data_IF_866230053126
#
_entry.id   IF_866230053126
#
_cell.length_a   1.000
_cell.length_b   1.000
_cell.length_c   1.000
_cell.angle_alpha   90.00
_cell.angle_beta   90.00
_cell.angle_gamma   90.00
#
_symmetry.space_group_name_H-M   'P 1'
#
loop_
_entity.id
_entity.type
_entity.pdbx_description
1 polymer ?
#
# COMPACT_ATOMS: atom_id res chain seq x y z
N UNK A 1 -22.33 17.33 -5.35
CA UNK A 1 -22.34 17.91 -3.75
C UNK A 1 -20.95 17.47 -3.41
N UNK A 2 -19.90 15.97 -4.10
CA UNK A 2 -18.83 15.90 -3.82
C UNK A 2 -18.29 17.00 -3.96
N UNK A 3 -17.92 17.37 -5.21
CA UNK A 3 -17.06 18.50 -6.15
C UNK A 3 -17.16 19.54 -5.24
N UNK A 4 -18.62 20.03 -4.38
CA UNK A 4 -18.71 21.29 -3.99
C UNK A 4 -18.00 21.21 -2.36
N UNK A 5 -17.49 19.90 -1.84
CA UNK A 5 -17.03 19.69 -0.71
C UNK A 5 -14.96 19.84 -0.86
N UNK A 6 -14.98 19.84 -2.28
CA UNK A 6 -13.44 19.97 -2.49
C UNK A 6 -12.61 18.53 -2.60
N UNK A 7 -13.93 17.57 -2.91
CA UNK A 7 -13.48 16.48 -3.33
C UNK A 7 -13.35 15.76 -4.66
N UNK A 8 -12.77 15.13 -5.12
CA UNK A 8 -12.36 14.49 -6.71
C UNK A 8 -13.24 13.26 -6.96
N UNK A 9 -13.97 13.41 -8.09
CA UNK A 9 -14.92 12.39 -8.50
C UNK A 9 -14.53 11.89 -9.68
N UNK A 10 -15.06 10.80 -10.43
CA UNK A 10 -14.53 10.06 -11.56
C UNK A 10 -16.41 9.54 -11.91
N UNK A 11 -16.74 9.67 -13.51
CA UNK A 11 -17.32 9.00 -13.64
C UNK A 11 -17.46 7.23 -14.09
N UNK A 12 -18.29 6.67 -13.65
CA UNK A 12 -17.84 5.04 -13.70
C UNK A 12 -18.80 4.73 -14.92
N UNK A 13 -18.50 4.05 -15.75
CA UNK A 13 -19.33 3.07 -16.95
C UNK A 13 -20.41 3.09 -17.01
N UNK A 14 -21.26 2.69 -16.10
CA UNK A 14 -22.66 2.13 -15.78
C UNK A 14 -23.24 3.96 -15.02
N UNK A 15 -22.21 5.17 -15.46
CA UNK A 15 -23.33 6.42 -14.97
C UNK A 15 -23.09 6.81 -13.53
N UNK A 16 -22.62 6.00 -12.51
CA UNK A 16 -22.37 6.21 -11.32
C UNK A 16 -21.03 7.19 -10.98
N UNK A 17 -20.96 7.76 -9.68
CA UNK A 17 -19.49 8.67 -9.55
C UNK A 17 -18.99 7.80 -8.72
N UNK A 18 -17.57 7.76 -8.38
CA UNK A 18 -16.63 7.33 -7.76
C UNK A 18 -15.82 8.64 -7.03
N UNK A 19 -15.67 8.56 -5.63
CA UNK A 19 -14.77 9.46 -5.02
C UNK A 19 -13.27 8.87 -5.20
N UNK A 20 -12.21 9.57 -5.92
CA UNK A 20 -10.79 9.62 -6.12
C UNK A 20 -10.24 9.96 -4.88
N UNK A 21 -8.95 9.43 -4.74
CA UNK A 21 -8.05 9.98 -3.71
C UNK A 21 -6.74 9.71 -4.58
N UNK A 22 -5.58 10.77 -3.65
CA UNK A 22 -4.15 10.13 -4.34
C UNK A 22 -3.83 9.05 -3.67
N UNK A 23 -3.20 8.19 -4.43
CA UNK A 23 -2.56 6.77 -3.86
C UNK A 23 -1.01 6.88 -4.15
N UNK A 24 -0.51 7.43 -3.51
CA UNK A 24 1.15 7.80 -4.10
C UNK A 24 2.18 6.22 -3.15
N UNK A 25 3.31 5.82 -3.60
CA UNK A 25 4.38 5.12 -3.73
C UNK A 25 4.65 5.40 -2.27
N UNK A 26 4.68 4.96 -0.96
CA UNK A 26 5.07 4.70 0.06
C UNK A 26 7.06 5.07 0.24
N UNK A 27 7.49 5.92 0.79
CA UNK A 27 8.72 6.77 0.14
C UNK A 27 9.26 5.95 1.79
N UNK A 28 9.16 6.05 3.08
CA UNK A 28 9.63 5.99 4.25
C UNK A 28 8.24 5.64 5.49
N UNK A 29 8.69 4.28 6.23
CA UNK A 29 7.96 4.30 7.37
C UNK A 29 8.86 4.69 8.44
N UNK A 30 7.31 5.64 9.20
CA UNK A 30 8.09 6.56 10.42
C UNK A 30 8.14 5.84 11.53
N UNK A 31 7.96 4.60 11.83
CA UNK A 31 8.17 3.73 13.12
C UNK A 31 9.09 2.54 13.22
N UNK A 32 9.59 3.08 11.95
CA UNK A 32 10.72 1.98 11.37
C UNK A 32 12.14 1.33 12.45
N UNK A 33 12.30 2.31 12.84
CA UNK A 33 13.27 1.69 13.85
C UNK A 33 12.81 1.48 15.26
N UNK A 34 11.62 1.08 15.14
CA UNK A 34 10.77 0.84 16.98
C UNK A 34 10.42 -0.88 16.12
N UNK A 35 9.64 -0.65 14.99
CA UNK A 35 8.92 -1.64 14.65
C UNK A 35 10.85 -2.98 14.84
N UNK A 36 11.90 -2.20 14.09
CA UNK A 36 13.05 -2.84 13.85
C UNK A 36 13.21 -3.40 15.27
N UNK A 37 13.54 -2.58 16.69
CA UNK A 37 13.98 -2.73 17.74
C UNK A 37 13.41 -3.96 18.50
N UNK A 38 11.39 -3.90 18.02
CA UNK A 38 10.58 -4.78 18.87
C UNK A 38 10.73 -6.34 18.00
N UNK A 39 11.36 -6.37 16.62
CA UNK A 39 11.42 -7.82 15.93
C UNK A 39 12.88 -8.24 16.30
N UNK A 40 13.72 -7.25 16.93
CA UNK A 40 15.06 -8.10 17.06
C UNK A 40 15.16 -8.65 18.30
N UNK A 41 13.92 -8.07 19.49
CA UNK A 41 13.62 -8.21 20.29
C UNK A 41 13.08 -9.95 20.55
N UNK A 42 12.56 -10.37 19.72
CA UNK A 42 11.70 -11.59 19.12
C UNK A 42 10.10 -11.20 19.27
N UNK A 43 9.73 -10.19 19.49
CA UNK A 43 8.53 -9.98 19.71
C UNK A 43 7.72 -9.66 18.21
N UNK A 44 6.52 -10.07 18.10
CA UNK A 44 5.94 -10.06 16.78
C UNK A 44 4.96 -8.66 17.12
N UNK A 45 5.02 -8.13 15.83
CA UNK A 45 4.67 -6.65 16.09
C UNK A 45 3.78 -6.69 14.38
N UNK A 46 2.48 -5.89 14.84
CA UNK A 46 1.19 -5.96 14.17
C UNK A 46 1.41 -4.58 13.74
N UNK A 47 1.84 -4.14 11.72
CA UNK A 47 2.07 -2.82 11.58
C UNK A 47 1.15 -2.90 10.53
N UNK A 48 1.53 -1.20 9.92
CA UNK A 48 0.72 -0.61 8.95
C UNK A 48 -0.54 -0.93 8.00
N UNK A 49 -1.44 -1.66 9.33
CA UNK A 49 -3.06 -2.21 9.22
C UNK A 49 -3.52 -1.83 7.34
N UNK A 50 -4.06 -1.44 6.80
CA UNK A 50 -4.85 -0.91 5.74
C UNK A 50 -3.45 -0.49 4.55
N UNK A 51 -2.84 0.12 4.87
CA UNK A 51 -1.26 0.61 4.31
C UNK A 51 -0.70 1.79 5.40
N UNK A 52 -1.42 2.36 6.32
CA UNK A 52 -0.88 3.03 7.30
C UNK A 52 -1.45 4.46 7.00
N UNK A 53 -0.96 5.29 7.64
CA UNK A 53 -1.66 6.77 7.99
C UNK A 53 -0.43 7.29 6.85
N UNK A 54 -1.02 7.89 6.18
CA UNK A 54 -0.14 8.77 5.47
C UNK A 54 0.05 10.31 6.01
N UNK A 55 1.02 10.29 5.82
CA UNK A 55 1.93 12.02 5.94
C UNK A 55 2.85 12.27 5.21
N UNK A 56 2.82 13.54 5.46
CA UNK A 56 4.36 14.54 4.90
C UNK A 56 5.17 15.05 5.77
N UNK A 57 6.30 15.10 5.69
CA UNK A 57 6.95 15.50 6.06
C UNK A 57 7.31 17.00 6.25
N UNK A 58 7.41 18.06 7.20
CA UNK A 58 7.55 19.26 6.98
C UNK A 58 8.56 20.02 7.83
N UNK A 59 10.12 20.01 7.61
CA UNK A 59 11.12 20.20 8.59
C UNK A 59 10.60 19.19 9.62
N UNK A 60 10.36 19.26 11.23
CA UNK A 60 10.49 18.55 12.07
C UNK A 60 9.08 18.13 12.21
N UNK A 61 7.97 18.53 11.91
CA UNK A 61 6.52 18.37 11.61
C UNK A 61 6.11 17.23 10.72
N UNK A 62 5.44 16.37 11.85
CA UNK A 62 4.56 15.48 10.49
C UNK A 62 2.50 15.80 10.28
N UNK A 63 2.59 16.03 8.85
CA UNK A 63 1.27 16.43 8.70
C UNK A 63 0.49 15.09 7.93
N UNK A 64 -0.59 15.19 8.16
CA UNK A 64 -1.62 14.20 7.56
C UNK A 64 -1.47 14.89 5.94
N UNK A 65 -1.45 14.03 5.41
CA UNK A 65 -1.89 13.65 4.10
C UNK A 65 -3.65 13.39 3.46
N UNK A 66 -3.98 13.91 2.37
CA UNK A 66 -5.23 13.20 1.52
C UNK A 66 -4.76 12.13 0.23
N UNK A 67 -4.38 11.87 1.35
CA UNK A 67 -4.24 10.29 0.35
C UNK A 67 -4.50 8.66 0.68
N UNK A 68 -4.40 7.94 -0.02
CA UNK A 68 -4.35 6.69 0.67
C UNK A 68 -2.89 5.48 0.44
N UNK A 69 -2.40 4.99 0.94
CA UNK A 69 -1.39 4.30 1.04
C UNK A 69 -1.94 2.51 0.72
N UNK A 70 -1.67 2.34 -0.36
CA UNK A 70 -1.43 0.54 -0.93
C UNK A 70 -0.79 -0.24 0.27
N UNK A 71 -1.76 -1.12 1.12
CA UNK A 71 -0.80 -2.09 2.25
C UNK A 71 0.22 -3.26 1.54
N UNK A 72 0.52 -3.58 0.29
CA UNK A 72 1.11 -4.18 -0.46
C UNK A 72 2.50 -3.90 -0.71
N UNK A 73 1.96 -2.04 -1.19
CA UNK A 73 3.41 -1.41 -1.13
C UNK A 73 3.58 -1.42 0.09
N UNK A 74 3.26 -1.01 1.04
CA UNK A 74 3.81 -0.73 2.59
C UNK A 74 4.28 -2.10 2.75
N UNK A 75 3.66 -3.36 2.74
CA UNK A 75 4.65 -4.39 3.56
C UNK A 75 5.92 -4.71 2.59
N UNK A 76 5.92 -4.63 1.56
CA UNK A 76 6.81 -4.34 0.71
C UNK A 76 7.96 -3.71 1.03
N UNK A 77 7.84 -2.86 1.10
CA UNK A 77 8.77 -1.89 1.34
C UNK A 77 9.35 -1.95 3.19
N UNK A 78 8.57 -2.43 3.95
CA UNK A 78 8.20 -3.14 5.20
C UNK A 78 9.53 -4.17 5.38
N UNK A 79 9.47 -5.10 4.54
CA UNK A 79 10.14 -6.06 4.44
C UNK A 79 11.75 -6.09 3.51
N UNK A 80 11.76 -4.82 2.95
CA UNK A 80 12.98 -4.78 2.80
C UNK A 80 13.98 -4.01 3.40
N UNK A 81 13.06 -3.31 4.01
CA UNK A 81 13.56 -2.44 4.95
C UNK A 81 14.69 -3.37 6.27
N UNK A 82 13.41 -4.16 6.95
CA UNK A 82 13.91 -4.80 8.24
C UNK A 82 14.50 -6.68 7.34
N UNK A 83 14.73 -6.31 5.95
CA UNK A 83 15.90 -7.06 5.67
C UNK A 83 14.74 -8.69 6.24
N UNK A 84 14.02 -8.73 5.77
CA UNK A 84 13.04 -9.66 5.97
C UNK A 84 13.22 -10.92 4.66
N UNK A 85 13.47 -12.35 5.47
CA UNK A 85 13.59 -13.89 4.67
C UNK A 85 12.52 -13.85 3.59
N UNK A 86 11.21 -13.47 4.02
CA UNK A 86 9.79 -14.04 3.04
C UNK A 86 8.81 -12.91 3.18
N UNK A 87 8.03 -12.46 2.50
CA UNK A 87 6.87 -11.62 2.34
C UNK A 87 5.92 -12.28 2.12
N UNK A 88 4.88 -12.73 2.82
CA UNK A 88 3.44 -13.68 2.11
C UNK A 88 2.36 -12.45 2.44
N UNK A 89 2.41 -12.87 1.35
CA UNK A 89 1.14 -11.83 1.17
C UNK A 89 -0.11 -12.95 0.75
N UNK A 90 -1.77 -12.48 1.84
CA UNK A 90 -2.65 -13.26 1.75
C UNK A 90 -3.57 -12.92 0.90
N UNK A 91 -4.02 -13.29 -0.57
CA UNK A 91 -5.29 -13.17 -1.39
C UNK A 91 -6.14 -13.65 -1.86
N UNK A 92 -7.35 -13.05 -2.37
CA UNK A 92 -8.59 -14.14 -2.32
C UNK A 92 -8.45 -14.90 -4.19
N UNK A 93 -7.22 -14.68 -4.42
CA UNK A 93 -6.96 -15.20 -6.23
C UNK A 93 -5.81 -16.34 -5.96
N UNK A 94 -5.84 -16.97 -6.64
CA UNK A 94 -4.93 -18.08 -6.67
C UNK A 94 -3.98 -17.95 -7.06
N UNK A 95 -3.22 -17.21 -7.92
CA UNK A 95 -2.67 -16.83 -8.59
C UNK A 95 -2.28 -15.29 -8.94
N UNK A 96 -1.03 -14.31 -8.79
CA UNK A 96 -1.05 -13.56 -9.23
C UNK A 96 -1.19 -13.58 -11.10
N UNK A 97 -1.64 -12.76 -11.94
CA UNK A 97 -1.75 -12.52 -13.59
C UNK A 97 -1.01 -11.11 -13.80
N UNK A 98 -0.91 -11.52 -15.07
CA UNK A 98 -0.80 -10.18 -15.90
C UNK A 98 -1.74 -10.33 -16.73
N UNK A 99 -2.22 -8.87 -17.17
CA UNK A 99 -3.24 -8.69 -17.96
C UNK A 99 -4.79 -8.70 -17.43
N UNK A 100 -5.00 -9.02 -15.82
CA UNK A 100 -6.08 -8.95 -15.36
C UNK A 100 -7.83 -8.82 -16.10
N UNK A 101 -8.24 -9.29 -16.10
CA UNK A 101 -9.55 -9.40 -16.39
C UNK A 101 -9.57 -8.92 -18.27
N UNK A 102 -8.18 -9.30 -19.11
CA UNK A 102 -8.18 -8.99 -20.43
C UNK A 102 -8.33 -10.79 -21.32
N UNK A 103 -8.31 -10.71 -22.38
CA UNK A 103 -8.54 -12.05 -23.34
C UNK A 103 -6.81 -12.46 -23.33
N UNK A 104 -5.92 -11.86 -22.83
CA UNK A 104 -4.47 -12.17 -22.84
C UNK A 104 -3.91 -12.26 -21.38
N UNK A 105 -5.19 -12.76 -20.84
CA UNK A 105 -4.83 -12.95 -18.95
C UNK A 105 -3.74 -14.09 -19.18
N UNK A 106 -2.60 -14.26 -18.55
CA UNK A 106 -1.80 -15.08 -18.45
C UNK A 106 -1.27 -15.08 -16.51
N UNK A 107 -1.60 -16.37 -16.17
CA UNK A 107 -1.04 -16.81 -14.72
C UNK A 107 0.02 -17.12 -14.34
N UNK A 108 0.70 -16.17 -13.33
CA UNK A 108 2.52 -16.47 -13.16
C UNK A 108 2.43 -17.06 -12.10
N UNK A 109 3.35 -18.51 -12.41
CA UNK A 109 3.91 -19.64 -11.67
C UNK A 109 4.73 -19.23 -10.68
N UNK A 110 5.81 -18.18 -11.13
CA UNK A 110 6.69 -17.75 -10.28
C UNK A 110 7.45 -16.86 -11.37
N UNK A 111 8.22 -15.55 -10.64
CA UNK A 111 8.66 -14.59 -11.49
C UNK A 111 10.54 -14.10 -10.46
N UNK A 112 11.42 -14.03 -11.04
CA UNK A 112 12.70 -12.89 -10.33
C UNK A 112 12.52 -12.20 -10.05
N UNK A 113 12.89 -10.96 -8.90
CA UNK A 113 13.11 -9.71 -9.01
C UNK A 113 14.45 -9.36 -9.28
N UNK A 114 14.41 -8.54 -10.60
CA UNK A 114 16.33 -8.40 -10.98
C UNK A 114 16.51 -7.07 -10.54
#
# INVERSE_FOLDING_TARGET
>A
AEENKGNFVTRLEDGTYKRIVAAPKPQKIVELETIRTLVDAGQVVIAAGGGGIPVMEQGIDLHGASAIIEKDLTCGLLAEELNADTLLILTSVEKVSLNLDKADEEFLGGISVE
#
